data_IF_800517585696
#
_entry.id   IF_800517585696
#
_cell.length_a   1.000
_cell.length_b   1.000
_cell.length_c   1.000
_cell.angle_alpha   90.00
_cell.angle_beta   90.00
_cell.angle_gamma   90.00
#
_symmetry.space_group_name_H-M   'P 1'
#
loop_
_entity.id
_entity.type
_entity.pdbx_description
1 polymer ?
#
# COMPACT_ATOMS: atom_id res chain seq x y z
N UNK A 1 9.15 -2.92 -23.16
CA UNK A 1 10.01 -1.52 -23.44
C UNK A 1 10.20 -1.30 -22.65
N UNK A 2 11.86 -0.25 -22.44
CA UNK A 2 12.01 0.00 -20.96
C UNK A 2 11.46 1.90 -21.23
N UNK A 3 10.46 2.19 -20.54
CA UNK A 3 9.85 3.80 -20.50
C UNK A 3 10.76 4.29 -19.84
N UNK A 4 11.63 5.66 -19.82
CA UNK A 4 12.08 6.29 -19.60
C UNK A 4 11.26 7.87 -18.77
N UNK A 5 10.94 7.88 -18.03
CA UNK A 5 10.81 9.77 -17.36
C UNK A 5 11.63 10.54 -17.98
N UNK A 6 12.58 10.84 -18.98
CA UNK A 6 13.27 12.02 -18.87
C UNK A 6 13.19 13.40 -18.16
N UNK A 7 11.93 13.89 -18.19
CA UNK A 7 11.61 15.31 -17.55
C UNK A 7 11.06 14.68 -16.44
N UNK A 8 11.67 15.87 -15.27
CA UNK A 8 10.64 15.39 -13.66
C UNK A 8 9.21 15.81 -13.60
N UNK A 9 8.81 16.85 -14.84
CA UNK A 9 7.35 17.33 -15.41
C UNK A 9 6.37 15.87 -15.50
N UNK A 10 6.91 15.11 -16.04
CA UNK A 10 6.35 13.88 -16.93
C UNK A 10 5.79 12.77 -15.48
N UNK A 11 6.26 13.45 -14.30
CA UNK A 11 6.23 12.47 -13.29
C UNK A 11 4.75 12.57 -13.00
N UNK A 12 3.81 12.09 -12.89
CA UNK A 12 2.89 12.36 -12.30
C UNK A 12 1.63 10.99 -11.72
N UNK A 13 0.77 11.23 -10.84
CA UNK A 13 0.23 9.78 -10.68
C UNK A 13 -0.27 9.21 -11.80
N UNK A 14 -1.13 9.90 -12.37
CA UNK A 14 -1.52 9.17 -13.64
C UNK A 14 -0.40 8.57 -14.46
N UNK A 15 0.38 9.17 -14.69
CA UNK A 15 1.65 8.43 -15.51
C UNK A 15 1.76 6.84 -14.62
N UNK A 16 2.09 6.93 -13.29
CA UNK A 16 2.80 5.98 -12.42
C UNK A 16 1.75 4.83 -12.69
N UNK A 17 0.01 5.48 -12.50
CA UNK A 17 -0.79 4.09 -12.54
C UNK A 17 -1.20 3.64 -13.99
N UNK A 18 -0.66 4.46 -14.42
CA UNK A 18 -0.58 3.77 -16.63
C UNK A 18 0.13 2.57 -16.64
N UNK A 19 1.58 2.76 -16.05
CA UNK A 19 2.79 2.39 -16.13
C UNK A 19 2.79 0.90 -15.23
N UNK A 20 1.96 1.14 -13.95
CA UNK A 20 1.59 -0.15 -13.13
C UNK A 20 0.95 -1.19 -13.81
N UNK A 21 -0.21 -0.39 -14.47
CA UNK A 21 -1.27 -1.04 -15.26
C UNK A 21 -0.61 -2.34 -16.56
N UNK A 22 -0.11 -1.33 -16.92
CA UNK A 22 0.94 -1.78 -18.21
C UNK A 22 1.89 -2.61 -17.95
N UNK A 23 2.52 -2.51 -16.73
CA UNK A 23 3.32 -4.02 -15.87
C UNK A 23 2.36 -5.14 -15.28
N UNK A 24 1.24 -5.49 -15.15
CA UNK A 24 0.12 -5.89 -14.39
C UNK A 24 0.01 -5.76 -12.85
N UNK A 25 0.71 -5.02 -12.89
CA UNK A 25 0.22 -4.15 -11.35
C UNK A 25 -1.49 -3.63 -11.18
N UNK A 26 -2.20 -3.96 -10.74
CA UNK A 26 -3.64 -3.01 -11.12
C UNK A 26 -3.97 -2.81 -9.31
N UNK A 27 -4.03 -0.97 -9.41
CA UNK A 27 -4.38 -0.32 -8.36
C UNK A 27 -5.98 -0.65 -8.23
N UNK A 28 -6.53 -1.14 -6.55
CA UNK A 28 -7.73 -0.61 -6.51
C UNK A 28 -7.92 0.27 -6.36
N UNK A 29 -7.94 1.39 -6.13
CA UNK A 29 -8.01 2.81 -5.77
C UNK A 29 -7.19 3.64 -6.26
N UNK A 30 -7.23 4.71 -7.43
CA UNK A 30 -6.57 6.23 -7.69
C UNK A 30 -7.22 7.09 -7.61
N UNK A 31 -6.33 7.92 -6.48
CA UNK A 31 -6.74 9.33 -6.51
C UNK A 31 -5.89 10.49 -6.83
N UNK A 32 -6.09 12.00 -7.07
CA UNK A 32 -5.30 13.09 -7.02
C UNK A 32 -3.94 12.89 -6.75
N UNK A 33 -3.57 12.46 -5.26
CA UNK A 33 -2.34 12.40 -5.17
C UNK A 33 -1.96 10.88 -4.08
N UNK A 34 -2.71 9.91 -4.58
CA UNK A 34 -2.54 8.47 -4.40
C UNK A 34 -2.89 7.13 -5.32
N UNK A 35 -1.77 6.63 -5.31
CA UNK A 35 -2.29 5.03 -5.81
C UNK A 35 -1.97 4.56 -4.62
N UNK A 36 -3.33 3.23 -4.34
CA UNK A 36 -3.73 2.10 -3.46
C UNK A 36 -3.65 0.68 -4.25
N UNK A 37 -2.84 -0.01 -3.61
CA UNK A 37 -2.37 -1.24 -4.44
C UNK A 37 -2.36 -2.35 -3.20
N UNK A 38 -2.34 -3.50 -3.06
CA UNK A 38 -2.77 -4.47 -1.99
C UNK A 38 -1.79 -5.76 -2.37
N UNK A 39 -1.21 -6.52 -1.78
CA UNK A 39 -0.37 -7.62 -1.96
C UNK A 39 -0.92 -8.75 -2.27
N UNK A 40 -0.55 -9.81 -2.73
CA UNK A 40 -1.24 -10.92 -2.63
C UNK A 40 -2.09 -11.40 -1.69
N UNK A 41 -1.00 -11.19 -0.17
CA UNK A 41 -2.26 -11.35 1.17
C UNK A 41 -2.99 -10.44 1.39
N UNK A 42 -3.43 -9.61 0.39
CA UNK A 42 -4.18 -8.87 0.89
C UNK A 42 -4.02 -6.91 1.61
N UNK A 43 -2.21 -7.11 1.87
CA UNK A 43 -1.85 -5.99 3.00
C UNK A 43 -2.06 -4.92 2.30
N UNK A 44 -2.67 -3.87 2.37
CA UNK A 44 -3.06 -2.70 1.42
C UNK A 44 -1.92 -1.73 1.80
N UNK A 45 -1.06 -1.07 0.34
CA UNK A 45 -0.04 0.05 0.80
C UNK A 45 -0.12 1.22 0.18
N UNK A 46 0.16 2.41 -0.34
CA UNK A 46 -0.04 3.13 -1.21
C UNK A 46 1.07 3.79 -1.36
N UNK A 47 1.22 4.73 -2.84
CA UNK A 47 2.13 5.31 -4.10
C UNK A 47 1.91 6.61 -3.58
N UNK A 48 2.70 7.88 -3.07
CA UNK A 48 2.47 9.23 -3.16
C UNK A 48 3.00 10.00 -3.42
N UNK A 49 2.75 10.82 -4.63
CA UNK A 49 4.22 12.06 -4.82
C UNK A 49 4.52 13.05 -4.06
N UNK A 50 5.73 12.96 -3.96
CA UNK A 50 6.79 14.69 -3.14
C UNK A 50 6.65 15.05 -4.65
N UNK A 51 6.27 16.35 -5.05
CA UNK A 51 6.70 16.85 -6.33
C UNK A 51 7.91 17.87 -6.17
N UNK A 52 7.61 18.97 -4.54
CA UNK A 52 8.35 19.16 -4.84
C UNK A 52 10.13 18.77 -4.41
N UNK A 53 10.02 17.90 -3.33
CA UNK A 53 11.25 17.18 -3.18
C UNK A 53 11.59 16.27 -3.85
N UNK A 54 10.85 15.87 -4.97
CA UNK A 54 11.17 14.66 -6.12
C UNK A 54 11.25 13.30 -5.37
N UNK A 55 10.10 12.82 -4.79
CA UNK A 55 10.54 11.70 -4.48
C UNK A 55 9.20 10.81 -4.54
N UNK A 56 8.88 9.71 -4.82
CA UNK A 56 7.67 8.63 -4.87
C UNK A 56 8.01 7.87 -3.88
N UNK A 57 6.95 8.25 -2.61
CA UNK A 57 6.76 7.51 -1.44
C UNK A 57 6.07 6.21 -1.76
N UNK A 58 6.59 5.01 -1.44
CA UNK A 58 5.56 3.65 -1.50
C UNK A 58 5.94 3.69 0.24
N UNK A 59 4.59 3.44 0.88
CA UNK A 59 4.58 3.19 2.12
C UNK A 59 2.59 2.41 2.35
N UNK A 60 3.24 2.10 4.08
CA UNK A 60 2.18 1.69 4.72
C UNK A 60 2.00 1.71 6.19
N UNK A 61 0.80 1.20 6.65
CA UNK A 61 0.98 1.19 8.26
C UNK A 61 0.66 -0.49 8.75
N UNK A 62 1.03 -0.94 9.48
CA UNK A 62 1.20 -2.36 9.55
C UNK A 62 0.17 -2.59 11.61
N UNK A 63 -0.69 -2.95 11.70
CA UNK A 63 -1.50 -2.77 13.01
C UNK A 63 -0.57 -3.44 13.66
N UNK A 64 -0.28 -2.64 14.84
CA UNK A 64 0.57 -3.67 15.99
C UNK A 64 -0.50 -4.13 17.13
N UNK A 65 -0.32 -5.23 18.01
CA UNK A 65 -1.49 -4.82 19.29
C UNK A 65 -1.26 -3.90 19.86
N UNK A 66 -2.74 -3.68 20.31
CA UNK A 66 -2.56 -2.16 21.26
C UNK A 66 -2.13 -2.54 22.51
N UNK A 67 -2.64 -3.88 22.89
CA UNK A 67 -2.03 -3.36 24.39
C UNK A 67 -0.74 -4.04 24.59
N UNK A 68 0.49 -4.11 23.48
CA UNK A 68 2.10 -4.53 23.83
C UNK A 68 2.49 -3.58 24.06
N UNK A 69 3.58 -3.41 24.96
CA UNK A 69 4.36 -2.71 25.59
C UNK A 69 5.01 -2.15 24.18
N UNK A 70 5.25 -0.43 24.21
CA UNK A 70 5.73 0.59 23.42
C UNK A 70 7.48 -0.36 23.52
N UNK A 71 8.65 -0.77 24.30
CA UNK A 71 9.61 -0.72 23.74
C UNK A 71 9.54 -2.09 23.13
N UNK A 72 8.10 -3.03 22.87
CA UNK A 72 8.41 -4.56 22.32
C UNK A 72 8.42 -4.23 20.74
N UNK A 73 7.41 -3.20 20.38
CA UNK A 73 6.90 -2.39 18.93
C UNK A 73 8.30 -1.76 18.59
N UNK A 74 9.19 -1.24 19.20
CA UNK A 74 10.59 -0.13 18.80
C UNK A 74 11.34 -0.94 18.70
N UNK A 75 11.44 -2.68 19.24
CA UNK A 75 12.38 -3.47 19.28
C UNK A 75 11.78 -4.27 17.85
N UNK A 76 10.89 -4.18 18.14
CA UNK A 76 10.50 -4.89 16.32
C UNK A 76 11.12 -3.83 15.24
N UNK A 77 10.86 -2.66 15.18
CA UNK A 77 11.08 -1.69 14.55
C UNK A 77 12.60 -2.22 14.26
N UNK A 78 13.30 -1.75 15.41
CA UNK A 78 14.86 -1.73 15.34
C UNK A 78 15.39 -3.12 14.98
N UNK A 79 15.04 -4.04 15.00
CA UNK A 79 15.17 -5.83 14.35
C UNK A 79 15.32 -5.55 12.65
N UNK A 80 13.79 -4.79 12.30
CA UNK A 80 13.52 -4.78 11.06
C UNK A 80 14.28 -3.91 10.07
N UNK A 81 14.98 -2.84 11.08
CA UNK A 81 15.80 -1.75 10.07
C UNK A 81 17.24 -2.16 10.02
N UNK A 82 17.71 -3.32 11.00
CA UNK A 82 18.54 -4.15 10.99
C UNK A 82 18.92 -5.19 10.29
N UNK A 83 17.65 -5.22 10.11
CA UNK A 83 17.90 -7.17 9.49
C UNK A 83 17.15 -7.04 7.76
N UNK A 84 16.27 -5.99 7.52
CA UNK A 84 15.51 -5.71 6.60
C UNK A 84 16.04 -4.64 5.78
N UNK A 85 16.80 -4.61 4.53
CA UNK A 85 16.85 -3.93 3.60
C UNK A 85 15.96 -3.14 2.50
N UNK A 86 15.70 -1.98 2.27
CA UNK A 86 14.52 -0.86 1.32
C UNK A 86 14.09 -0.02 2.41
N UNK A 87 13.03 -0.05 2.95
CA UNK A 87 12.24 0.84 3.64
C UNK A 87 12.98 1.13 4.98
N UNK A 88 12.44 2.08 5.77
CA UNK A 88 12.36 2.59 6.77
C UNK A 88 11.51 1.96 7.71
N UNK A 89 11.25 1.48 8.69
CA UNK A 89 10.68 1.15 9.86
C UNK A 89 10.80 2.04 11.00
N UNK A 90 9.35 2.64 11.19
CA UNK A 90 9.23 3.27 12.47
C UNK A 90 7.80 3.07 13.77
N UNK A 91 7.99 3.63 14.50
CA UNK A 91 6.74 3.61 15.40
C UNK A 91 6.24 4.76 15.06
N UNK A 92 4.73 4.95 14.49
CA UNK A 92 3.88 6.10 14.77
C UNK A 92 3.21 6.07 15.79
N UNK A 93 2.23 7.71 16.02
CA UNK A 93 1.40 7.99 16.82
C UNK A 93 0.30 7.13 17.46
N UNK A 94 0.15 6.09 16.74
CA UNK A 94 -0.83 5.25 17.24
C UNK A 94 -0.92 4.25 17.29
N UNK A 95 0.81 4.06 17.34
CA UNK A 95 1.41 2.65 17.87
C UNK A 95 1.65 1.78 17.12
N UNK A 96 1.67 1.96 15.55
CA UNK A 96 1.48 1.35 14.43
C UNK A 96 3.04 1.23 13.82
N UNK A 97 3.27 0.08 13.23
CA UNK A 97 4.46 -0.47 12.17
C UNK A 97 4.25 0.65 11.19
N UNK A 98 4.73 2.00 10.82
CA UNK A 98 4.56 2.72 9.72
C UNK A 98 6.39 1.96 9.24
N UNK A 99 6.02 1.74 7.65
CA UNK A 99 7.10 1.43 7.00
C UNK A 99 6.92 1.99 5.62
N UNK A 100 8.09 2.73 5.14
CA UNK A 100 7.83 3.95 4.16
C UNK A 100 9.39 3.60 3.50
N UNK A 101 9.16 3.10 2.09
CA UNK A 101 10.66 3.84 1.18
C UNK A 101 9.98 5.20 0.19
N UNK A 102 11.13 5.76 -0.10
CA UNK A 102 11.25 6.96 -0.89
C UNK A 102 12.39 6.66 -1.97
N UNK A 103 11.57 6.80 -2.68
CA UNK A 103 12.27 6.72 -4.18
C UNK A 103 12.66 8.21 -4.97
N UNK A 104 13.58 8.83 -5.08
CA UNK A 104 14.15 10.32 -5.69
C UNK A 104 13.67 10.00 -7.75
N UNK A 105 13.57 10.74 -7.96
CA UNK A 105 13.45 10.77 -9.20
C UNK A 105 14.00 12.32 -10.25
N UNK A 106 14.54 13.20 -8.90
CA UNK A 106 15.67 13.93 -9.20
C UNK A 106 15.99 14.25 -10.56
N UNK A 107 16.69 13.25 -11.49
CA UNK A 107 17.07 13.11 -12.73
C UNK A 107 16.46 12.09 -13.40
N UNK A 108 15.46 12.09 -13.22
CA UNK A 108 13.85 11.68 -13.94
C UNK A 108 13.93 9.84 -13.16
N UNK A 109 13.17 8.87 -13.88
CA UNK A 109 12.44 7.97 -13.21
C UNK A 109 12.88 6.92 -14.30
N UNK A 110 13.64 5.97 -14.54
CA UNK A 110 13.36 4.23 -15.08
C UNK A 110 11.67 3.81 -14.41
N UNK A 111 11.01 3.48 -15.85
CA UNK A 111 9.42 3.16 -15.28
C UNK A 111 10.14 1.40 -14.53
N UNK A 112 11.04 0.63 -15.72
CA UNK A 112 11.26 -0.13 -14.62
C UNK A 112 11.96 -0.98 -13.29
N UNK A 113 12.70 0.48 -12.96
CA UNK A 113 12.85 0.34 -11.68
C UNK A 113 11.91 0.70 -10.67
N UNK A 114 11.12 1.58 -11.20
CA UNK A 114 9.84 2.18 -10.72
C UNK A 114 9.37 0.59 -10.34
N UNK A 115 8.66 -0.05 -11.33
CA UNK A 115 8.50 -1.38 -11.28
C UNK A 115 8.33 -2.33 -10.53
N UNK A 116 9.47 -2.48 -10.49
CA UNK A 116 10.73 -3.51 -9.89
C UNK A 116 10.57 -2.73 -8.26
N UNK A 117 10.57 -1.69 -7.73
CA UNK A 117 10.52 -1.22 -6.47
C UNK A 117 9.38 -1.53 -6.20
N UNK A 118 7.90 -1.25 -6.30
CA UNK A 118 6.73 -1.58 -6.19
C UNK A 118 6.53 -3.05 -5.73
N UNK A 119 6.86 -4.20 -7.03
CA UNK A 119 6.50 -5.40 -6.48
C UNK A 119 7.67 -5.89 -5.24
N UNK A 120 8.85 -5.27 -5.17
CA UNK A 120 9.70 -5.98 -3.86
C UNK A 120 8.90 -5.54 -2.61
N UNK A 121 8.49 -4.05 -2.65
CA UNK A 121 8.00 -4.01 -1.50
C UNK A 121 6.78 -5.12 -1.09
N UNK A 122 5.96 -5.14 -2.16
CA UNK A 122 4.52 -5.78 -1.67
C UNK A 122 5.19 -7.34 -1.04
N UNK A 123 6.21 -7.84 -2.08
CA UNK A 123 6.75 -8.54 -1.43
C UNK A 123 7.66 -9.05 0.52
N UNK A 124 8.04 -7.66 -0.05
CA UNK A 124 8.82 -7.51 1.17
C UNK A 124 7.44 -7.35 2.70
N UNK A 125 6.55 -6.80 1.99
CA UNK A 125 5.59 -7.04 3.83
C UNK A 125 4.97 -8.09 3.98
N UNK A 126 4.63 -9.23 2.79
CA UNK A 126 4.22 -10.50 3.12
C UNK A 126 5.26 -11.38 3.89
N UNK A 127 6.74 -11.43 3.83
CA UNK A 127 7.48 -11.73 4.11
C UNK A 127 7.93 -11.26 6.10
N UNK A 128 8.06 -9.61 5.73
CA UNK A 128 7.92 -9.65 7.61
C UNK A 128 7.15 -10.04 8.09
N UNK A 129 5.85 -9.95 7.43
CA UNK A 129 4.32 -10.71 8.54
C UNK A 129 4.56 -11.84 8.57
N UNK A 130 5.04 -12.77 7.65
CA UNK A 130 5.26 -14.22 7.33
C UNK A 130 6.58 -14.62 8.42
N UNK A 131 7.85 -13.81 8.93
CA UNK A 131 9.25 -14.03 9.37
C UNK A 131 9.27 -13.24 10.82
N UNK A 132 8.61 -12.17 10.77
CA UNK A 132 8.81 -11.60 12.01
C UNK A 132 7.56 -11.06 12.93
N UNK A 133 6.26 -12.05 12.90
CA UNK A 133 5.46 -12.03 13.69
C UNK A 133 4.92 -13.50 14.44
N UNK A 134 6.17 -13.97 14.57
CA UNK A 134 6.21 -15.52 15.64
C UNK A 134 5.60 -14.54 17.38
N UNK A 135 5.91 -13.93 17.80
CA UNK A 135 5.27 -13.16 19.09
C UNK A 135 3.64 -12.88 18.38
N UNK A 136 3.07 -12.89 17.46
CA UNK A 136 1.71 -11.73 17.23
C UNK A 136 2.02 -10.93 17.73
N UNK A 137 2.37 -9.69 17.63
CA UNK A 137 3.00 -8.54 17.97
C UNK A 137 1.93 -7.85 16.35
N UNK A 138 2.02 -8.42 15.60
CA UNK A 138 1.77 -7.73 14.09
C UNK A 138 -0.04 -8.38 14.32
N UNK A 139 -1.29 -7.47 14.08
CA UNK A 139 -2.43 -8.07 14.27
C UNK A 139 -3.08 -7.66 13.33
N UNK A 140 -3.66 -7.92 12.72
CA UNK A 140 -4.33 -7.43 11.18
C UNK A 140 -6.13 -7.45 11.97
N UNK A 141 -6.30 -7.75 12.96
CA UNK A 141 -7.44 -8.26 13.52
C UNK A 141 -8.00 -9.49 13.01
N UNK A 142 -9.72 -9.89 13.51
CA UNK A 142 -10.23 -11.12 12.43
C UNK A 142 -11.10 -10.18 11.07
N UNK A 143 -11.04 -10.58 10.16
CA UNK A 143 -11.42 -10.43 8.89
C UNK A 143 -12.80 -10.19 9.13
N UNK A 144 -13.41 -8.59 8.94
CA UNK A 144 -14.44 -8.08 9.07
C UNK A 144 -15.34 -8.76 7.89
N UNK A 145 -16.34 -9.88 7.88
CA UNK A 145 -17.17 -10.19 7.34
C UNK A 145 -18.39 -9.14 7.48
N UNK A 146 -18.19 -8.39 6.29
CA UNK A 146 -19.41 -7.14 5.61
C UNK A 146 -20.51 -7.95 5.61
N UNK A 147 -21.06 -8.25 5.83
CA UNK A 147 -22.29 -8.85 5.96
C UNK A 147 -22.90 -8.64 4.24
N UNK A 148 -23.31 -9.63 3.71
CA UNK A 148 -23.74 -9.42 2.16
C UNK A 148 -24.66 -8.99 2.21
N UNK A 149 -25.32 -7.86 1.69
CA UNK A 149 -26.12 -6.88 1.62
C UNK A 149 -27.16 -7.52 1.47
N UNK A 150 -27.86 -7.90 1.76
CA UNK A 150 -29.22 -8.83 1.43
C UNK A 150 -29.72 -8.27 0.42
N UNK A 151 -29.90 -9.51 -1.26
CA UNK A 151 -30.28 -9.10 -2.50
C UNK A 151 -31.84 -8.26 -2.04
N UNK A 152 -31.83 -7.06 -2.05
CA UNK A 152 -33.50 -6.70 -2.06
C UNK A 152 -34.53 -6.92 -3.44
N UNK A 153 -34.80 -7.81 -2.82
CA UNK A 153 -35.99 -8.71 -3.72
C UNK A 153 -36.35 -7.83 -4.50
N UNK A 154 -36.75 -7.96 -5.50
CA UNK A 154 -37.56 -7.03 -6.72
C UNK A 154 -38.99 -7.66 -6.69
N UNK A 155 -39.73 -6.64 -5.59
CA UNK A 155 -40.83 -6.59 -5.83
C UNK A 155 -41.91 -6.73 -6.50
N UNK A 156 -42.51 -7.45 -7.08
CA UNK A 156 -43.27 -7.09 -8.88
C UNK A 156 -44.22 -5.39 -8.57
N UNK A 157 -43.76 -4.70 -9.74
CA UNK A 157 -44.29 -3.63 -9.90
C UNK A 157 -46.39 -4.09 -10.34
N UNK A 158 -47.04 -3.22 -8.96
CA UNK A 158 -48.12 -3.48 -9.44
C UNK A 158 -48.81 -1.71 -10.42
N UNK A 159 -48.90 -2.62 -11.29
CA UNK A 159 -49.89 -1.60 -12.33
C UNK A 159 -50.99 -0.86 -12.08
N UNK A 160 -51.50 0.78 -11.43
CA UNK A 160 -52.72 0.83 -11.34
C UNK A 160 -53.26 0.97 -12.75
N UNK A 161 -54.75 0.78 -12.53
CA UNK A 161 -56.04 0.78 -13.59
C UNK A 161 -56.29 2.13 -13.04
N UNK A 162 -56.34 3.13 -13.95
CA UNK A 162 -57.66 4.53 -14.46
C UNK A 162 -57.71 4.52 -15.31
N UNK A 163 -59.24 4.26 -16.12
CA UNK A 163 -59.84 4.88 -17.55
C UNK A 163 -59.31 5.49 -18.28
#
# INVERSE_FOLDING_TARGET
MTKIFEESSAVTIDALDAHLRDSGLVPYNVQPDCIRLRTEKGIAYRITLDTDRKFIRVATYIPLRRNSPIDQKHELARRLNEEVFLPVFTIDQDGDLAVSYALTYLHGLIGGNFVSIVHRFASLLEYIVDAFNADGLIDFGAPTTVPAVADAGSGPTSGELLH
#
